data_IF_503512932204
#
_entry.id   IF_503512932204
#
_cell.length_a   1.000
_cell.length_b   1.000
_cell.length_c   1.000
_cell.angle_alpha   90.00
_cell.angle_beta   90.00
_cell.angle_gamma   90.00
#
_symmetry.space_group_name_H-M   'P 1'
#
loop_
_entity.id
_entity.type
_entity.pdbx_description
1 polymer ?
#
# COMPACT_ATOMS: atom_id res chain seq x y z
N UNK A 1 -1.17 -21.53 -20.42
CA UNK A 1 -0.12 -20.85 -19.83
C UNK A 1 -0.67 -19.99 -18.38
N UNK A 2 -0.21 -19.74 -17.49
CA UNK A 2 -0.22 -19.05 -16.67
C UNK A 2 0.57 -17.71 -17.07
N UNK A 3 0.03 -16.82 -17.60
CA UNK A 3 1.35 -15.60 -17.19
C UNK A 3 1.15 -14.98 -16.22
N UNK A 4 2.91 -14.56 -16.06
CA UNK A 4 3.22 -14.15 -14.62
C UNK A 4 3.33 -12.94 -15.06
N UNK A 5 2.77 -11.78 -14.74
CA UNK A 5 3.18 -10.14 -14.43
C UNK A 5 4.22 -10.22 -13.86
N UNK A 6 5.45 -8.94 -14.49
CA UNK A 6 6.15 -8.46 -13.32
C UNK A 6 5.18 -7.03 -12.39
N UNK A 7 6.06 -7.08 -11.31
CA UNK A 7 5.90 -5.95 -10.47
C UNK A 7 5.06 -4.69 -10.68
N UNK A 8 7.06 -4.09 -11.45
CA UNK A 8 6.78 -2.85 -11.95
C UNK A 8 5.69 -2.77 -13.33
N UNK A 9 5.17 -3.32 -14.22
CA UNK A 9 4.38 -3.23 -14.77
C UNK A 9 3.15 -3.19 -14.66
N UNK A 10 2.40 -3.74 -13.01
CA UNK A 10 1.28 -3.27 -12.78
C UNK A 10 1.07 -2.77 -11.14
N UNK A 11 2.55 -2.78 -10.71
CA UNK A 11 2.43 -1.86 -8.88
C UNK A 11 3.35 -0.77 -9.11
N UNK A 12 3.45 -0.20 -8.06
CA UNK A 12 4.54 0.78 -7.58
C UNK A 12 4.50 0.29 -6.14
N UNK A 13 6.12 -0.35 -5.82
CA UNK A 13 6.27 -0.34 -4.85
C UNK A 13 7.50 0.97 -4.29
N UNK A 14 7.28 2.24 -3.43
CA UNK A 14 7.43 3.38 -3.35
C UNK A 14 9.45 3.32 -3.46
N UNK A 15 9.67 2.68 -2.25
CA UNK A 15 10.65 2.55 -1.81
C UNK A 15 11.05 1.36 -1.80
N UNK A 16 12.19 0.43 -1.68
CA UNK A 16 13.14 -1.06 -1.56
C UNK A 16 12.62 -1.45 -0.07
N UNK A 17 12.48 -0.74 0.35
CA UNK A 17 12.21 -1.07 2.37
C UNK A 17 10.33 -1.42 2.55
N UNK A 18 9.77 -0.86 1.47
CA UNK A 18 8.90 -1.09 1.96
C UNK A 18 7.89 -2.48 1.22
N UNK A 19 7.23 -2.70 2.05
CA UNK A 19 6.47 -4.45 1.83
C UNK A 19 5.09 -4.47 1.52
N UNK A 20 4.70 -3.24 1.36
CA UNK A 20 3.03 -3.53 0.61
C UNK A 20 3.24 -2.60 -0.89
N UNK A 21 2.92 -2.81 -2.11
CA UNK A 21 2.86 -2.33 -3.19
C UNK A 21 1.47 -1.44 -3.66
N UNK A 22 1.27 -0.74 -4.54
CA UNK A 22 0.29 0.05 -4.93
C UNK A 22 0.01 -0.64 -6.08
N UNK A 23 -1.65 -1.29 -6.55
CA UNK A 23 -1.74 -1.25 -7.90
C UNK A 23 -2.23 -0.08 -8.77
N UNK A 24 -1.65 -0.19 -10.02
CA UNK A 24 -1.65 0.94 -10.93
C UNK A 24 -2.95 0.50 -11.94
N UNK A 25 -3.50 -0.83 -11.74
CA UNK A 25 -4.58 -0.97 -12.70
C UNK A 25 -5.63 -1.81 -11.53
N UNK A 26 -6.44 -2.27 -12.18
CA UNK A 26 -7.31 -3.65 -11.24
C UNK A 26 -6.50 -5.18 -11.75
N UNK A 27 -5.91 -5.97 -10.99
CA UNK A 27 -5.96 -6.87 -10.98
C UNK A 27 -6.36 -8.11 -10.13
N UNK A 28 -6.89 -9.29 -10.85
CA UNK A 28 -7.48 -10.05 -10.70
C UNK A 28 -7.33 -11.30 -9.56
N UNK A 29 -8.09 -12.13 -9.13
CA UNK A 29 -7.53 -12.59 -8.12
C UNK A 29 -6.95 -13.79 -8.68
N UNK A 30 -5.99 -14.65 -8.10
CA UNK A 30 -5.12 -15.74 -7.99
C UNK A 30 -4.01 -15.35 -9.77
N UNK A 31 -3.97 -13.84 -10.16
CA UNK A 31 -2.77 -13.29 -10.81
C UNK A 31 -1.59 -13.22 -10.40
N UNK A 32 -0.47 -14.01 -10.93
CA UNK A 32 0.78 -14.16 -10.40
C UNK A 32 1.40 -13.51 -10.74
N UNK A 33 2.61 -13.01 -9.89
CA UNK A 33 3.44 -11.38 -9.48
C UNK A 33 4.76 -12.14 -9.66
N UNK A 34 5.52 -11.47 -10.15
CA UNK A 34 6.93 -11.58 -9.77
C UNK A 34 7.57 -10.37 -9.50
N UNK A 35 8.17 -10.16 -8.22
CA UNK A 35 8.56 -9.01 -7.55
C UNK A 35 10.27 -9.81 -7.39
N UNK A 36 11.24 -9.23 -8.02
CA UNK A 36 12.59 -9.86 -7.79
C UNK A 36 12.81 -11.35 -7.77
N UNK A 37 13.10 -12.01 -6.68
CA UNK A 37 13.15 -13.73 -7.04
C UNK A 37 12.30 -13.97 -6.22
N UNK A 38 11.05 -13.32 -5.37
CA UNK A 38 9.99 -13.58 -4.99
C UNK A 38 8.38 -13.57 -6.21
N UNK A 39 7.85 -14.62 -5.92
CA UNK A 39 6.64 -14.98 -6.65
C UNK A 39 5.98 -15.46 -5.68
N UNK A 40 4.32 -14.53 -6.17
CA UNK A 40 3.17 -15.33 -5.43
C UNK A 40 1.72 -14.75 -6.02
N UNK A 41 0.86 -15.60 -5.75
CA UNK A 41 -0.39 -15.08 -6.36
C UNK A 41 -1.24 -14.16 -5.24
N UNK A 42 -2.45 -13.38 -5.86
CA UNK A 42 -3.01 -12.72 -5.37
C UNK A 42 -4.10 -13.35 -4.76
N UNK A 43 -4.61 -13.04 -3.27
CA UNK A 43 -5.35 -14.20 -2.71
C UNK A 43 -7.11 -12.71 -2.92
N UNK A 44 -7.34 -11.97 -3.33
CA UNK A 44 -8.23 -11.28 -4.18
C UNK A 44 -8.16 -10.99 -5.49
N UNK A 45 -8.96 -10.16 -5.74
CA UNK A 45 -9.04 -9.18 -6.57
C UNK A 45 -8.65 -7.84 -5.94
N UNK A 46 -7.46 -6.87 -6.42
CA UNK A 46 -7.33 -5.76 -5.85
C UNK A 46 -7.11 -4.67 -6.91
N UNK A 47 -7.91 -3.72 -6.63
CA UNK A 47 -8.43 -2.64 -7.59
C UNK A 47 -7.48 -1.76 -7.46
N UNK A 48 -7.41 -0.88 -8.73
CA UNK A 48 -6.63 0.44 -8.57
C UNK A 48 -6.29 1.04 -7.78
N UNK A 49 -5.32 1.26 -7.13
CA UNK A 49 -4.47 2.45 -6.30
C UNK A 49 -4.84 1.64 -4.68
N UNK A 50 -5.50 0.09 -4.75
CA UNK A 50 -5.47 -0.45 -3.31
C UNK A 50 -4.22 -1.00 -3.54
N UNK A 51 -4.21 -1.64 -2.16
CA UNK A 51 -2.23 -1.87 -1.72
C UNK A 51 -2.77 -3.61 -1.65
N UNK A 52 -1.85 -4.55 -1.76
CA UNK A 52 -1.21 -6.09 -1.61
C UNK A 52 0.36 -5.98 -1.05
N UNK A 53 0.47 -7.09 -0.26
CA UNK A 53 1.97 -7.16 0.45
C UNK A 53 2.66 -8.00 -0.71
N UNK A 54 3.85 -7.06 -0.92
CA UNK A 54 5.06 -7.68 -1.76
C UNK A 54 5.94 -8.97 -0.82
N UNK A 55 5.76 -8.93 0.64
CA UNK A 55 6.77 -9.80 1.20
C UNK A 55 5.73 -10.36 2.18
N UNK A 56 6.36 -11.39 3.80
CA UNK A 56 5.21 -11.83 4.79
C UNK A 56 5.40 -10.69 5.80
N UNK A 57 3.96 -10.55 6.06
CA UNK A 57 4.38 -9.15 7.50
C UNK A 57 3.88 -10.06 8.50
N UNK A 58 4.65 -9.96 9.78
CA UNK A 58 3.85 -10.88 10.88
C UNK A 58 3.11 -9.62 11.74
N UNK A 59 2.70 -10.21 12.54
CA UNK A 59 1.07 -10.16 13.52
C UNK A 59 2.11 -8.76 14.35
N UNK A 60 1.60 -7.52 14.84
CA UNK A 60 2.03 -6.40 15.25
C UNK A 60 3.30 -5.45 14.64
N UNK A 61 4.19 -6.29 13.10
CA UNK A 61 4.76 -5.60 12.07
C UNK A 61 4.01 -4.42 11.35
N UNK A 62 4.86 -3.45 10.91
CA UNK A 62 4.37 -2.23 10.57
C UNK A 62 4.41 -2.54 8.66
N UNK A 63 3.10 -1.67 8.33
CA UNK A 63 3.02 -1.73 7.11
C UNK A 63 3.59 -0.65 6.41
N UNK A 64 4.24 -0.88 5.57
CA UNK A 64 5.07 0.90 4.88
C UNK A 64 5.54 0.95 3.86
N UNK A 65 4.83 2.26 3.77
CA UNK A 65 4.88 3.15 2.37
C UNK A 65 5.88 4.33 2.38
N UNK A 66 6.82 4.31 1.54
CA UNK A 66 7.98 5.11 1.56
C UNK A 66 8.75 5.07 2.73
N UNK A 67 8.71 3.83 3.31
CA UNK A 67 9.79 3.45 4.11
C UNK A 67 9.07 3.89 5.85
N UNK A 68 7.64 4.76 5.50
CA UNK A 68 7.04 5.10 6.61
C UNK A 68 5.99 4.11 7.14
N UNK A 69 5.88 4.04 8.86
CA UNK A 69 4.52 3.31 9.11
C UNK A 69 3.42 3.83 8.95
N UNK A 70 2.25 3.26 8.10
CA UNK A 70 1.02 3.72 7.96
C UNK A 70 0.05 3.23 8.67
N UNK A 71 0.43 1.79 8.92
CA UNK A 71 -0.82 0.87 9.83
C UNK A 71 0.13 -0.05 10.72
N UNK A 72 -0.34 -1.21 11.41
CA UNK A 72 0.22 -2.12 11.96
C UNK A 72 -0.60 -3.88 11.87
N UNK A 73 -0.31 -4.85 11.38
CA UNK A 73 -0.74 -5.89 11.10
C UNK A 73 -1.48 -6.40 12.30
N UNK A 74 -2.46 -6.75 12.16
CA UNK A 74 -3.70 -7.76 13.15
C UNK A 74 -3.60 -8.53 12.97
N UNK A 75 -3.03 -9.70 12.28
CA UNK A 75 -2.27 -10.86 12.08
C UNK A 75 -1.03 -11.16 10.72
N UNK A 76 -0.50 -12.34 10.74
CA UNK A 76 0.18 -12.62 9.63
C UNK A 76 -0.45 -12.45 8.46
N UNK A 77 0.20 -11.91 7.34
CA UNK A 77 -0.01 -11.07 6.08
C UNK A 77 1.01 -12.01 5.69
N UNK A 78 0.36 -12.75 4.31
CA UNK A 78 1.19 -13.56 2.95
C UNK A 78 1.36 -12.59 2.14
N UNK A 79 2.25 -12.79 1.36
CA UNK A 79 2.82 -12.03 0.28
C UNK A 79 1.83 -12.42 -1.05
N UNK A 80 1.41 -11.30 -1.68
CA UNK A 80 0.01 -11.00 -2.58
C UNK A 80 -1.22 -10.89 -1.52
N UNK A 81 -1.60 -10.88 -0.10
CA UNK A 81 -2.63 -10.67 0.45
C UNK A 81 -2.89 -9.22 0.63
N UNK A 82 -4.25 -8.98 -0.29
CA UNK A 82 -4.90 -7.47 -0.06
C UNK A 82 -5.17 -7.12 1.18
N UNK A 83 -4.45 -6.11 1.30
CA UNK A 83 -4.39 -5.00 2.52
C UNK A 83 -5.52 -4.20 2.40
N UNK A 84 -6.19 -4.17 3.65
CA UNK A 84 -7.52 -3.57 4.18
C UNK A 84 -7.79 -3.93 5.58
N UNK A 85 -7.89 -2.23 5.63
CA UNK A 85 -8.27 -2.16 7.39
C UNK A 85 -10.14 -2.06 7.26
N UNK A 86 -10.05 -1.59 8.15
CA UNK A 86 -12.09 -1.69 8.47
C UNK A 86 -12.78 -0.50 8.33
N UNK A 87 -12.57 0.61 7.80
CA UNK A 87 -12.64 1.43 7.08
C UNK A 87 -12.56 1.19 5.74
N UNK A 88 -12.14 1.08 5.12
CA UNK A 88 -11.72 0.80 3.79
C UNK A 88 -12.86 -0.28 3.24
N UNK A 89 -13.22 -1.69 4.29
CA UNK A 89 -13.89 -2.64 3.94
C UNK A 89 -15.48 -2.32 3.84
N UNK A 90 -15.38 -1.61 5.14
CA UNK A 90 -16.86 -0.44 5.50
C UNK A 90 -17.61 0.05 4.06
N UNK A 91 -16.37 0.77 3.52
CA UNK A 91 -16.54 1.68 2.85
C UNK A 91 -16.71 1.12 1.13
N UNK A 92 -16.03 0.27 0.79
CA UNK A 92 -16.11 -0.80 -0.04
C UNK A 92 -17.21 -1.52 -0.03
N UNK A 93 -17.58 -2.57 0.97
CA UNK A 93 -19.55 -3.32 0.83
C UNK A 93 -20.25 -2.07 0.65
N UNK A 94 -20.59 -0.96 0.54
CA UNK A 94 -21.76 -0.08 0.29
C UNK A 94 -21.76 0.14 -0.84
N UNK A 95 -20.50 -0.07 -1.30
CA UNK A 95 -20.49 0.00 -3.38
C UNK A 95 -20.99 -1.30 -4.22
N UNK A 96 -21.20 -2.07 -3.22
CA UNK A 96 -21.66 -3.99 -4.58
C UNK A 96 -20.80 -3.57 -5.62
N UNK A 97 -19.85 -3.93 -5.17
CA UNK A 97 -18.57 -4.34 -6.63
C UNK A 97 -19.05 -5.45 -6.94
N UNK A 98 -18.79 -6.35 -8.07
CA UNK A 98 -18.79 -7.40 -8.54
C UNK A 98 -16.95 -8.12 -8.31
N UNK A 99 -16.89 -8.15 -7.36
CA UNK A 99 -15.47 -8.93 -6.49
C UNK A 99 -15.85 -9.10 -5.11
N UNK A 100 -15.24 -10.37 -4.98
CA UNK A 100 -14.99 -11.31 -3.41
C UNK A 100 -13.93 -9.63 -2.76
N UNK A 101 -14.80 -9.58 -1.58
CA UNK A 101 -13.36 -8.33 -0.32
C UNK A 101 -13.33 -9.44 0.70
N UNK A 102 -12.07 -9.45 1.14
CA UNK A 102 -11.77 -9.95 2.51
C UNK A 102 -12.74 -9.55 3.22
N UNK A 103 -12.98 -10.69 4.01
CA UNK A 103 -14.37 -10.98 5.03
C UNK A 103 -13.85 -9.92 6.49
N UNK A 104 -12.31 -9.98 6.79
CA UNK A 104 -12.07 -8.86 7.99
C UNK A 104 -10.71 -8.44 7.36
N UNK A 105 -10.78 -7.37 8.03
CA UNK A 105 -9.24 -6.47 8.32
C UNK A 105 -8.42 -6.98 8.54
N UNK A 106 -6.98 -6.78 8.24
CA UNK A 106 -5.57 -7.12 8.35
C UNK A 106 -4.65 -6.53 8.72
N UNK A 107 -5.42 -5.74 8.73
CA UNK A 107 -3.73 -4.22 9.48
C UNK A 107 -4.93 -2.81 10.28
N UNK A 108 -4.80 -2.02 11.08
CA UNK A 108 -4.82 -1.48 11.45
C UNK A 108 -4.70 -0.30 11.26
N UNK A 109 -4.77 1.29 11.05
CA UNK A 109 -3.98 2.36 11.10
C UNK A 109 -3.38 2.64 11.78
N UNK A 110 -2.32 3.26 12.46
CA UNK A 110 -1.70 3.80 12.95
C UNK A 110 0.06 4.56 12.20
N UNK A 111 -0.69 5.59 12.44
CA UNK A 111 0.13 7.05 11.69
C UNK A 111 1.17 7.24 13.16
N UNK A 112 2.40 7.49 13.09
CA UNK A 112 3.28 8.10 14.04
C UNK A 112 3.44 9.40 13.88
N UNK A 113 2.77 10.15 14.84
CA UNK A 113 2.84 11.80 15.24
C UNK A 113 4.55 12.08 14.90
N UNK A 114 4.70 13.01 13.25
CA UNK A 114 5.73 13.06 13.08
C UNK A 114 6.45 14.23 14.50
N UNK A 115 7.24 14.58 14.80
CA UNK A 115 7.78 15.69 15.76
C UNK A 115 9.11 16.12 14.75
N UNK A 116 9.01 17.10 15.05
CA UNK A 116 9.89 18.52 14.09
C UNK A 116 11.32 18.73 15.14
N UNK A 117 12.56 18.12 14.72
CA UNK A 117 13.56 18.78 16.02
C UNK A 117 13.65 20.15 15.44
N UNK A 118 13.18 21.10 16.39
CA UNK A 118 13.06 22.54 16.58
C UNK A 118 14.34 23.02 16.48
N UNK A 119 15.48 22.52 16.76
CA UNK A 119 16.93 22.33 17.56
C UNK A 119 17.98 22.55 15.83
N UNK A 120 17.60 22.05 14.69
CA UNK A 120 17.66 21.20 13.79
C UNK A 120 17.30 21.94 12.60
N UNK A 121 16.40 22.90 13.12
CA UNK A 121 15.22 23.43 11.72
C UNK A 121 15.89 24.19 11.42
N UNK A 122 16.23 24.28 9.99
CA UNK A 122 16.69 25.54 8.90
C UNK A 122 15.60 25.56 8.26
N UNK A 123 15.09 27.19 8.09
CA UNK A 123 14.31 27.71 6.74
C UNK A 123 15.13 27.54 5.36
N UNK A 124 14.01 27.74 4.77
CA UNK A 124 14.39 28.53 3.10
C UNK A 124 14.17 29.81 3.06
N UNK A 125 15.46 29.92 2.52
CA UNK A 125 14.66 31.62 2.27
C UNK A 125 13.48 31.54 1.13
N UNK A 126 12.64 32.23 1.31
CA UNK A 126 11.03 32.64 0.68
C UNK A 126 11.39 32.37 -1.05
N UNK A 127 10.36 32.12 -1.41
CA UNK A 127 10.62 32.69 -3.40
C UNK A 127 10.19 33.89 -3.30
N UNK A 128 10.95 34.33 -4.43
CA UNK A 128 10.27 35.76 -4.60
C UNK A 128 9.11 35.73 -4.79
N UNK A 129 8.44 36.67 -4.71
CA UNK A 129 6.66 37.01 -5.07
C UNK A 129 6.67 36.96 -6.36
N UNK A 130 5.27 36.46 -6.83
CA UNK A 130 5.48 36.22 -8.45
C UNK A 130 4.73 37.55 -8.67
N UNK A 131 5.05 38.53 -9.71
CA UNK A 131 4.85 39.56 -9.80
C UNK A 131 3.21 39.51 -11.18
N UNK A 132 2.27 39.33 -10.17
CA UNK A 132 0.69 39.45 -10.75
C UNK A 132 0.78 41.17 -11.13
N UNK A 133 0.56 41.45 -12.30
CA UNK A 133 0.29 42.50 -13.03
C UNK A 133 -0.95 41.85 -13.61
N UNK A 134 -2.29 42.41 -12.91
CA UNK A 134 -3.52 41.92 -13.14
C UNK A 134 -3.88 42.93 -14.05
#
# INVERSE_FOLDING_TARGET
MMNILQLDDIARLPMAGDNVAIATQRLEAGTTIAAGHQRFALDYTVLEGHRFAVQPIATGEALLSWQLPFGVALRTIAPGAYVCNAGMLDALRIRRLDVALPPTPNFEDRIQPYRLDETGFRPAEPVSLYDHSR
#
